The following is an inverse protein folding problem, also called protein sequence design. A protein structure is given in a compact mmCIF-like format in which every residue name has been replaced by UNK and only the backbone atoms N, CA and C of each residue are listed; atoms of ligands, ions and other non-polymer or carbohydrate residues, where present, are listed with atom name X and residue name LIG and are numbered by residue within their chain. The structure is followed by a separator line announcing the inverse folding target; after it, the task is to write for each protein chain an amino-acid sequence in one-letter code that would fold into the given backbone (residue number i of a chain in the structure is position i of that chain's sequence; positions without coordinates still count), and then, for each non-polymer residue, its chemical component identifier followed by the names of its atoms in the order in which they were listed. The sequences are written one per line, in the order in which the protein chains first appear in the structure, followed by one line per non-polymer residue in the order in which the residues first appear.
data_IF_500798263325
#
_entry.id   IF_500798263325
#
_cell.length_a   1.000
_cell.length_b   1.000
_cell.length_c   1.000
_cell.angle_alpha   90.00
_cell.angle_beta   90.00
_cell.angle_gamma   90.00
#
_symmetry.space_group_name_H-M   'P 1'
#
loop_
_entity.id
_entity.type
_entity.pdbx_description
1 polymer ?
#
# COMPACT_ATOMS: atom_id res chain seq x y z
N UNK A 1 -14.94 -13.59 18.41
CA UNK A 1 -13.88 -12.45 18.85
C UNK A 1 -14.32 -11.85 19.84
N UNK A 2 -13.45 -11.61 20.91
CA UNK A 2 -13.79 -10.29 22.11
C UNK A 2 -13.37 -9.32 21.61
N UNK A 3 -14.20 -8.09 21.86
CA UNK A 3 -14.06 -6.73 21.34
C UNK A 3 -13.55 -6.15 22.81
N UNK A 4 -12.83 -4.99 22.41
CA UNK A 4 -12.68 -4.38 23.08
C UNK A 4 -13.17 -3.45 24.09
N UNK A 5 -13.41 -2.67 25.10
CA UNK A 5 -14.32 -2.27 25.82
C UNK A 5 -15.15 -0.77 25.24
N UNK A 6 -13.99 -0.24 24.86
CA UNK A 6 -14.05 1.12 23.26
C UNK A 6 -14.58 0.39 22.29
N UNK A 7 -14.83 -0.22 21.87
CA UNK A 7 -15.10 -0.80 20.32
C UNK A 7 -16.59 -1.55 20.46
N UNK A 8 -16.92 -1.08 19.29
CA UNK A 8 -18.30 -1.47 19.10
C UNK A 8 -18.76 -2.67 17.69
N UNK A 9 -18.81 -3.92 17.81
CA UNK A 9 -19.08 -4.46 16.64
C UNK A 9 -20.38 -4.03 15.53
N UNK A 10 -21.66 -3.48 16.36
CA UNK A 10 -22.52 -2.87 16.19
C UNK A 10 -22.13 -1.51 15.27
N UNK A 11 -21.36 -0.58 15.06
CA UNK A 11 -21.00 0.22 14.66
C UNK A 11 -19.92 -0.06 13.42
N UNK A 12 -19.13 -0.95 13.84
CA UNK A 12 -17.74 -1.57 12.53
C UNK A 12 -19.35 -2.07 11.79
N UNK A 13 -20.30 -2.69 12.29
CA UNK A 13 -21.47 -2.90 10.93
C UNK A 13 -21.71 -2.59 9.99
N UNK A 14 -21.86 -1.14 10.90
CA UNK A 14 -22.94 0.29 10.16
C UNK A 14 -21.87 0.61 9.64
N UNK A 15 -20.54 1.02 9.74
CA UNK A 15 -19.77 1.47 8.98
C UNK A 15 -19.27 0.91 7.61
N UNK A 16 -19.49 -0.77 7.78
CA UNK A 16 -19.31 -1.00 6.39
C UNK A 16 -20.48 -1.35 5.59
N UNK A 17 -21.34 -1.64 6.09
CA UNK A 17 -22.54 -1.39 5.20
C UNK A 17 -22.51 0.28 4.54
N UNK A 18 -22.43 1.29 5.55
CA UNK A 18 -22.31 2.97 4.73
C UNK A 18 -21.19 2.73 3.73
N UNK A 19 -20.27 2.21 3.52
CA UNK A 19 -19.42 1.77 3.00
C UNK A 19 -19.32 1.29 1.50
N UNK A 20 -20.18 0.12 1.67
CA UNK A 20 -20.55 -0.95 0.28
C UNK A 20 -21.49 -0.48 0.22
N UNK A 21 -22.74 0.42 0.76
CA UNK A 21 -23.55 1.50 -0.11
C UNK A 21 -22.86 1.92 -1.04
N UNK A 22 -22.00 2.68 -0.81
CA UNK A 22 -21.42 3.82 -1.45
C UNK A 22 -20.82 3.50 -2.64
N UNK A 23 -19.85 2.01 -2.49
CA UNK A 23 -19.83 1.58 -4.00
C UNK A 23 -21.06 1.16 -4.81
N UNK A 24 -22.06 0.97 -4.34
CA UNK A 24 -23.25 0.49 -5.12
C UNK A 24 -23.61 1.86 -5.78
N UNK A 25 -23.93 2.85 -5.15
CA UNK A 25 -23.94 4.13 -5.58
C UNK A 25 -23.29 4.97 -6.54
N UNK A 26 -22.11 5.13 -6.54
CA UNK A 26 -20.86 5.62 -7.25
C UNK A 26 -20.19 4.67 -8.81
N UNK A 27 -20.80 3.06 -8.53
CA UNK A 27 -20.94 2.59 -9.80
C UNK A 27 -21.60 2.82 -11.05
N UNK A 28 -21.13 3.25 -12.17
CA UNK A 28 -21.27 3.48 -13.41
C UNK A 28 -22.59 3.36 -13.80
N UNK A 29 -23.53 4.37 -13.80
CA UNK A 29 -24.93 3.80 -14.08
C UNK A 29 -25.47 2.89 -15.49
N UNK A 30 -25.69 2.10 -14.82
CA UNK A 30 -26.30 0.99 -16.17
C UNK A 30 -25.45 -0.72 -16.01
N UNK A 31 -24.48 -0.51 -14.97
CA UNK A 31 -23.99 -1.63 -14.67
C UNK A 31 -24.29 -2.77 -13.97
N UNK A 32 -24.53 -3.62 -14.56
CA UNK A 32 -24.79 -4.64 -14.03
C UNK A 32 -24.68 -4.93 -12.47
N UNK A 33 -25.53 -5.58 -11.23
CA UNK A 33 -25.30 -5.68 -9.62
C UNK A 33 -24.11 -6.60 -9.50
N UNK A 34 -24.10 -7.47 -10.03
CA UNK A 34 -22.62 -8.59 -10.02
C UNK A 34 -21.65 -8.21 -10.58
N UNK A 35 -21.39 -6.86 -11.33
CA UNK A 35 -20.11 -6.22 -11.58
C UNK A 35 -19.49 -4.69 -11.00
N UNK A 36 -20.49 -4.17 -10.38
CA UNK A 36 -20.26 -3.02 -9.37
C UNK A 36 -19.32 -3.11 -8.97
N UNK A 37 -18.72 -4.05 -8.17
CA UNK A 37 -17.46 -4.25 -7.91
C UNK A 37 -16.27 -5.19 -8.77
N UNK A 38 -15.05 -3.86 -8.77
CA UNK A 38 -13.71 -5.03 -9.06
C UNK A 38 -13.28 -5.71 -8.15
N UNK A 39 -12.07 -6.24 -8.70
CA UNK A 39 -11.17 -6.93 -7.75
C UNK A 39 -10.58 -5.68 -6.70
N UNK A 40 -10.27 -5.02 -6.94
CA UNK A 40 -9.76 -3.77 -6.33
C UNK A 40 -10.69 -3.36 -5.22
N UNK A 41 -11.99 -3.30 -5.90
CA UNK A 41 -13.03 -2.41 -4.62
C UNK A 41 -13.39 -3.79 -3.26
N UNK A 42 -13.34 -4.91 -3.94
CA UNK A 42 -13.30 -6.49 -2.89
C UNK A 42 -12.28 -5.73 -2.00
N UNK A 43 -10.89 -6.13 -2.36
CA UNK A 43 -9.40 -5.96 -1.63
C UNK A 43 -9.70 -5.19 -0.84
N UNK A 44 -10.34 -3.50 -0.91
CA UNK A 44 -10.48 -2.36 -0.02
C UNK A 44 -11.29 -2.52 0.53
N UNK A 45 -12.36 -3.10 0.56
CA UNK A 45 -13.50 -3.80 1.36
C UNK A 45 -12.80 -4.85 2.57
N UNK A 46 -11.88 -6.23 1.82
CA UNK A 46 -10.99 -6.96 3.15
C UNK A 46 -10.27 -5.87 3.78
N UNK A 47 -9.50 -5.32 2.78
CA UNK A 47 -8.61 -3.96 3.83
C UNK A 47 -9.07 -3.49 5.41
N UNK A 48 -9.65 -2.82 4.80
CA UNK A 48 -10.78 -2.09 5.77
C UNK A 48 -11.37 -2.87 7.04
N UNK A 49 -12.26 -3.72 6.87
CA UNK A 49 -12.41 -5.01 7.53
C UNK A 49 -11.39 -5.44 8.16
N UNK A 50 -10.32 -5.88 7.65
CA UNK A 50 -9.35 -6.12 8.57
C UNK A 50 -8.82 -5.45 9.82
N UNK A 51 -8.73 -4.08 8.93
CA UNK A 51 -7.74 -2.92 9.67
C UNK A 51 -8.69 -2.29 10.87
N UNK A 52 -10.50 -2.35 10.76
CA UNK A 52 -11.14 -2.43 11.83
C UNK A 52 -10.91 -3.07 12.89
N UNK A 53 -11.29 -4.57 12.43
CA UNK A 53 -11.50 -5.95 13.32
C UNK A 53 -10.19 -6.23 14.35
N UNK A 54 -8.78 -5.72 13.95
CA UNK A 54 -7.41 -5.91 14.32
C UNK A 54 -7.44 -4.61 15.46
N UNK A 55 -7.88 -3.21 15.44
CA UNK A 55 -8.28 -1.82 16.17
C UNK A 55 -8.87 -2.39 17.58
N UNK A 56 -10.30 -3.26 16.81
CA UNK A 56 -11.10 -3.20 17.90
C UNK A 56 -11.62 -4.32 18.74
N UNK A 57 -10.26 -5.90 18.42
CA UNK A 57 -10.63 -6.64 19.12
C UNK A 57 -9.42 -6.40 20.08
N UNK A 58 -9.58 -7.51 21.51
CA UNK A 58 -8.46 -7.64 22.28
C UNK A 58 -7.56 -8.07 22.23
N UNK A 59 -7.16 -9.23 21.57
CA UNK A 59 -5.98 -10.02 20.72
C UNK A 59 -6.69 -9.82 19.09
N UNK A 60 -5.68 -8.76 18.16
CA UNK A 60 -5.83 -9.08 16.93
C UNK A 60 -5.41 -10.34 16.15
N UNK A 61 -4.60 -10.90 16.32
CA UNK A 61 -4.61 -12.30 15.84
C UNK A 61 -6.05 -13.15 15.87
N UNK A 62 -6.93 -12.81 17.14
CA UNK A 62 -8.06 -13.76 16.36
C UNK A 62 -9.13 -13.61 15.91
N UNK A 63 -9.33 -12.43 14.92
CA UNK A 63 -10.32 -11.84 14.37
C UNK A 63 -10.83 -13.06 13.56
N UNK A 64 -11.61 -13.02 12.89
CA UNK A 64 -12.48 -13.69 12.10
C UNK A 64 -13.47 -12.98 11.17
N UNK A 65 -12.47 -12.35 10.02
CA UNK A 65 -12.68 -11.03 9.55
C UNK A 65 -14.13 -12.14 7.79
N UNK A 66 -13.99 -12.83 7.77
CA UNK A 66 -15.17 -13.64 7.15
C UNK A 66 -15.89 -13.79 7.91
N UNK A 67 -16.19 -15.01 8.84
CA UNK A 67 -17.02 -14.67 10.05
C UNK A 67 -17.54 -13.63 9.95
N UNK A 68 -17.16 -12.40 10.47
CA UNK A 68 -17.90 -11.06 10.50
C UNK A 68 -18.82 -10.49 9.38
N UNK A 69 -18.05 -10.60 8.45
CA UNK A 69 -18.64 -10.28 6.89
C UNK A 69 -20.24 -11.00 7.07
N UNK A 70 -20.16 -12.60 6.87
CA UNK A 70 -21.08 -13.47 6.71
C UNK A 70 -22.21 -12.72 8.18
N UNK A 71 -21.73 -12.42 9.25
CA UNK A 71 -23.32 -11.91 10.00
C UNK A 71 -23.46 -10.53 9.39
N UNK A 72 -22.61 -9.77 9.46
CA UNK A 72 -23.09 -8.81 8.61
C UNK A 72 -24.19 -8.83 7.40
N UNK A 73 -24.00 -9.75 6.13
CA UNK A 73 -24.61 -10.21 5.15
C UNK A 73 -25.98 -10.78 5.93
N UNK A 74 -25.77 -11.62 6.62
CA UNK A 74 -27.06 -11.99 6.89
C UNK A 74 -28.12 -11.54 7.90
N UNK A 75 -27.43 -10.45 8.22
CA UNK A 75 -28.59 -9.65 8.47
C UNK A 75 -29.16 -8.58 8.21
N UNK A 76 -28.67 -8.78 6.72
CA UNK A 76 -29.73 -7.94 5.34
C UNK A 76 -29.36 -8.70 4.04
N UNK A 77 -29.79 -10.08 3.80
CA UNK A 77 -29.39 -10.71 2.65
C UNK A 77 -29.69 -10.39 1.53
N UNK A 78 -30.62 -9.71 1.31
CA UNK A 78 -31.40 -8.65 0.12
C UNK A 78 -30.33 -8.05 -0.35
N UNK A 79 -29.64 -7.42 0.72
CA UNK A 79 -28.63 -5.67 0.44
C UNK A 79 -27.73 -6.30 -0.29
N UNK A 80 -26.88 -7.75 0.23
CA UNK A 80 -25.45 -8.16 0.00
C UNK A 80 -25.41 -8.98 -1.41
N UNK A 81 -26.81 -9.41 -1.73
CA UNK A 81 -27.59 -10.31 -2.58
C UNK A 81 -26.42 -10.37 -4.22
N UNK A 82 -26.38 -8.71 -4.35
CA UNK A 82 -25.85 -8.73 -5.79
C UNK A 82 -24.10 -9.02 -5.52
N UNK A 83 -23.29 -9.14 -4.76
CA UNK A 83 -21.95 -9.46 -4.84
C UNK A 83 -21.98 -10.89 -3.96
N UNK A 84 -22.06 -11.82 -4.75
CA UNK A 84 -21.91 -13.55 -4.22
C UNK A 84 -20.32 -13.60 -4.14
N UNK A 85 -19.43 -12.74 -4.82
CA UNK A 85 -18.10 -13.31 -5.03
C UNK A 85 -17.51 -12.48 -3.58
N UNK A 86 -17.96 -11.63 -2.86
CA UNK A 86 -17.35 -10.49 -2.19
C UNK A 86 -16.87 -11.28 -0.79
N UNK A 87 -17.89 -12.20 -0.16
CA UNK A 87 -17.65 -13.78 0.71
C UNK A 87 -16.10 -14.12 0.67
N UNK A 88 -15.99 -14.46 -0.95
CA UNK A 88 -14.25 -14.96 -1.24
C UNK A 88 -13.01 -13.97 -0.49
N UNK A 89 -13.25 -12.87 -1.11
CA UNK A 89 -12.40 -11.75 -0.68
C UNK A 89 -12.22 -11.19 0.27
N UNK A 90 -12.85 -11.86 1.22
CA UNK A 90 -12.88 -11.69 2.91
C UNK A 90 -12.23 -12.79 3.65
N UNK A 91 -10.84 -12.14 3.40
CA UNK A 91 -9.65 -12.99 3.83
C UNK A 91 -8.66 -12.37 5.10
N UNK A 92 -8.02 -12.78 6.38
CA UNK A 92 -7.06 -12.21 6.99
C UNK A 92 -5.92 -11.90 5.88
N UNK A 93 -5.75 -11.02 6.35
CA UNK A 93 -4.56 -10.15 5.89
C UNK A 93 -3.53 -10.32 7.01
N UNK A 94 -2.28 -10.70 6.50
CA UNK A 94 -0.72 -10.77 6.98
C UNK A 94 -0.63 -9.59 8.45
N UNK A 95 -0.53 -9.28 8.79
CA UNK A 95 0.14 -8.06 9.50
C UNK A 95 1.32 -7.12 9.15
N UNK A 96 2.09 -7.55 8.79
CA UNK A 96 2.76 -6.65 8.00
C UNK A 96 2.73 -6.13 6.53
N UNK A 97 2.25 -7.02 6.23
CA UNK A 97 0.99 -6.53 4.34
C UNK A 97 0.39 -5.79 5.06
N UNK A 98 -0.55 -5.79 5.83
CA UNK A 98 -1.87 -4.92 6.41
C UNK A 98 -0.87 -3.67 6.71
N UNK A 99 -0.28 -3.81 7.51
CA UNK A 99 0.78 -2.54 7.61
C UNK A 99 1.06 -1.77 6.57
N UNK A 100 1.90 -2.42 5.60
CA UNK A 100 1.82 -2.17 4.16
C UNK A 100 0.69 -0.99 3.13
N UNK A 101 -0.48 -1.46 4.18
CA UNK A 101 -1.28 -1.11 3.11
C UNK A 101 -2.23 -0.12 3.99
N UNK A 102 -1.89 0.03 5.36
CA UNK A 102 -2.14 1.40 5.76
C UNK A 102 -1.64 2.43 5.52
N UNK A 103 -0.08 2.40 5.42
CA UNK A 103 1.12 3.25 5.11
C UNK A 103 0.25 4.00 3.63
N UNK A 104 0.23 3.21 3.00
CA UNK A 104 -0.36 3.58 1.29
C UNK A 104 -1.36 3.60 1.69
N UNK A 105 -2.48 3.65 2.25
CA UNK A 105 -4.08 4.28 2.35
C UNK A 105 -4.06 5.52 3.19
N UNK A 106 -3.07 6.06 4.31
CA UNK A 106 -2.49 7.44 4.74
C UNK A 106 -2.36 8.26 3.59
N UNK A 107 -1.12 8.11 2.46
CA UNK A 107 -0.07 8.46 1.87
C UNK A 107 -1.84 8.97 0.49
N UNK A 108 -2.58 8.27 0.20
CA UNK A 108 -3.48 8.49 -0.85
C UNK A 108 -4.78 9.40 0.07
N UNK A 109 -5.31 9.19 0.91
CA UNK A 109 -5.75 9.98 1.73
C UNK A 109 -5.55 11.42 1.71
N UNK A 110 -4.29 11.71 2.47
CA UNK A 110 -3.75 12.83 2.34
C UNK A 110 -3.44 13.61 0.91
N UNK A 111 -2.79 12.81 0.13
CA UNK A 111 -3.14 13.10 -1.30
C UNK A 111 -4.43 13.99 -1.72
N UNK A 112 -5.48 13.27 -1.28
CA UNK A 112 -6.77 13.19 -2.06
C UNK A 112 -7.28 14.76 -0.96
N UNK A 113 -7.01 14.78 0.15
CA UNK A 113 -7.15 16.24 0.59
C UNK A 113 -6.52 17.23 -0.10
N UNK A 114 -5.42 17.08 -0.41
CA UNK A 114 -4.77 18.20 -0.91
C UNK A 114 -5.13 18.48 -2.46
N UNK A 115 -5.77 17.61 -2.74
CA UNK A 115 -6.43 17.53 -4.22
C UNK A 115 -7.99 18.44 -4.10
N UNK A 116 -8.43 17.70 -3.18
CA UNK A 116 -9.97 18.47 -2.66
C UNK A 116 -9.70 20.00 -3.03
N UNK A 117 -8.60 20.76 -1.35
CA UNK A 117 -8.36 21.65 -1.94
C UNK A 117 -8.25 22.30 -2.90
N UNK A 118 -6.97 21.82 -3.70
CA UNK A 118 -6.64 22.61 -4.91
C UNK A 118 -8.04 22.84 -5.84
N UNK A 119 -8.58 21.54 -5.93
CA UNK A 119 -9.84 21.25 -7.14
C UNK A 119 -11.28 22.12 -6.65
N UNK A 120 -11.57 21.73 -6.21
CA UNK A 120 -13.11 22.31 -5.28
C UNK A 120 -12.88 22.54 -3.84
N UNK A 121 -12.30 23.80 -3.07
CA UNK A 121 -12.03 24.23 -1.69
C UNK A 121 -13.26 24.49 -1.69
N UNK A 122 -13.63 24.17 -0.17
CA UNK A 122 -14.88 25.28 0.97
C UNK A 122 -14.40 26.25 1.62
N UNK A 123 -14.65 27.21 0.80
CA UNK A 123 -13.92 28.34 1.13
C UNK A 123 -13.98 28.96 3.11
N UNK A 124 -15.38 28.06 3.69
CA UNK A 124 -15.13 27.94 5.06
C UNK A 124 -14.95 26.93 5.81
N UNK A 125 -13.99 26.09 5.30
CA UNK A 125 -13.22 24.62 5.74
C UNK A 125 -12.10 25.30 6.16
N UNK A 126 -11.56 25.62 7.47
CA UNK A 126 -10.46 26.18 7.85
C UNK A 126 -9.20 24.66 7.09
N UNK A 127 -9.62 23.93 7.38
CA UNK A 127 -8.75 22.61 6.49
C UNK A 127 -8.13 22.66 5.09
N UNK A 128 -8.76 24.24 5.05
CA UNK A 128 -7.98 24.18 3.47
C UNK A 128 -6.60 24.79 3.80
N UNK A 129 -6.26 25.47 5.30
CA UNK A 129 -5.32 26.04 5.74
C UNK A 129 -4.07 25.02 5.89
N UNK A 130 -4.14 23.90 5.79
CA UNK A 130 -4.10 22.71 6.43
C UNK A 130 -2.42 21.32 5.71
N UNK A 131 -2.95 22.13 4.15
CA UNK A 131 -1.84 21.59 3.26
C UNK A 131 -0.29 21.29 3.34
N UNK A 132 0.31 22.42 4.25
CA UNK A 132 1.30 21.90 4.84
C UNK A 132 1.26 20.57 5.58
N UNK A 133 0.44 20.42 6.43
CA UNK A 133 0.08 19.40 7.40
C UNK A 133 0.08 18.34 6.32
N UNK A 134 -0.66 17.85 5.23
CA UNK A 134 -0.57 16.98 4.70
C UNK A 134 0.74 16.60 3.78
N UNK A 135 0.77 17.73 3.19
CA UNK A 135 2.26 17.27 2.63
C UNK A 135 3.42 16.49 3.34
N UNK A 136 3.53 17.38 4.70
CA UNK A 136 4.24 17.04 5.79
C UNK A 136 4.17 15.40 5.75
N UNK A 137 2.91 15.21 6.19
CA UNK A 137 2.30 13.51 6.28
C UNK A 137 2.72 13.46 5.34
N UNK A 138 2.47 13.28 3.98
CA UNK A 138 3.02 12.38 2.88
C UNK A 138 4.16 12.32 2.74
N UNK A 139 5.02 13.15 3.08
CA UNK A 139 6.74 13.26 2.90
C UNK A 139 7.52 11.98 4.08
N UNK A 140 6.81 12.46 5.56
CA UNK A 140 7.03 11.34 6.57
C UNK A 140 6.99 9.97 6.31
N UNK A 141 5.55 9.49 5.79
CA UNK A 141 4.73 8.57 5.49
C UNK A 141 5.36 7.54 4.49
N UNK A 142 5.61 8.24 3.36
CA UNK A 142 6.20 7.61 2.17
C UNK A 142 7.77 7.56 2.32
N UNK A 143 8.55 8.36 3.32
CA UNK A 143 10.14 7.68 3.88
C UNK A 143 9.72 6.87 4.72
N UNK A 144 8.70 6.22 5.78
CA UNK A 144 8.60 5.14 6.28
C UNK A 144 8.13 3.70 5.63
N UNK A 145 7.48 4.38 4.58
CA UNK A 145 6.77 3.28 3.44
C UNK A 145 8.25 2.36 2.66
N UNK A 146 8.70 3.28 2.03
CA UNK A 146 9.96 3.04 1.49
C UNK A 146 10.90 1.86 1.70
N UNK A 147 11.11 2.38 3.44
CA UNK A 147 12.09 1.35 3.67
C UNK A 147 11.73 0.49 4.10
N UNK A 148 10.15 -0.11 4.27
CA UNK A 148 9.67 -1.25 4.33
C UNK A 148 9.80 -2.14 3.24
N UNK A 149 9.64 -1.86 2.32
CA UNK A 149 10.00 -2.96 0.85
C UNK A 149 11.02 -4.06 0.72
N UNK A 150 11.06 -5.26 0.38
CA UNK A 150 11.98 -6.24 0.17
C UNK A 150 12.50 -5.90 -0.77
N UNK A 151 12.42 -5.49 -1.89
CA UNK A 151 13.12 -5.29 -3.23
C UNK A 151 11.99 -4.51 -4.34
N UNK A 152 13.07 -4.38 -5.63
CA UNK A 152 12.20 -3.24 -6.38
C UNK A 152 11.18 -4.45 -7.35
N UNK A 153 10.64 -5.57 -6.94
CA UNK A 153 9.72 -6.66 -7.27
C UNK A 153 8.59 -6.47 -6.62
N UNK A 154 8.55 -5.91 -5.59
CA UNK A 154 8.01 -5.72 -4.22
C UNK A 154 6.38 -5.12 -4.91
N UNK A 155 5.46 -5.72 -4.82
CA UNK A 155 4.09 -4.92 -4.95
C UNK A 155 3.89 -3.37 -4.43
N UNK A 156 4.30 -3.34 -3.67
CA UNK A 156 4.26 -2.80 -2.45
C UNK A 156 4.95 -1.36 -2.83
N UNK A 157 6.50 -1.66 -3.19
CA UNK A 157 7.40 -0.89 -3.97
C UNK A 157 6.92 -0.43 -5.05
N UNK A 158 6.17 -0.99 -6.24
CA UNK A 158 5.47 -0.23 -7.07
C UNK A 158 4.26 0.50 -7.13
N UNK A 159 3.63 0.23 -6.04
CA UNK A 159 2.50 1.05 -5.41
C UNK A 159 2.90 2.18 -5.34
N UNK A 160 4.15 2.11 -4.19
CA UNK A 160 4.86 3.24 -3.82
C UNK A 160 5.32 4.08 -5.13
N UNK A 161 6.10 3.88 -6.10
CA UNK A 161 6.41 4.73 -7.13
C UNK A 161 5.44 5.04 -8.40
N UNK A 162 3.93 4.62 -7.97
CA UNK A 162 2.75 5.26 -8.99
C UNK A 162 2.26 6.10 -8.03
N UNK A 163 1.99 6.24 -6.87
CA UNK A 163 2.00 7.22 -5.42
C UNK A 163 2.92 8.08 -6.05
N UNK A 164 4.29 8.00 -5.94
CA UNK A 164 4.93 9.31 -5.84
C UNK A 164 4.89 9.70 -6.99
N UNK A 165 4.92 9.27 -8.35
CA UNK A 165 4.13 10.03 -9.21
C UNK A 165 3.58 10.95 -9.52
N UNK A 166 2.23 10.30 -9.01
CA UNK A 166 0.77 11.17 -9.23
C UNK A 166 1.02 12.65 -8.30
N UNK A 167 1.79 12.18 -6.84
CA UNK A 167 1.69 13.47 -5.81
C UNK A 167 2.17 14.37 -6.04
N UNK A 168 3.59 13.75 -6.98
CA UNK A 168 4.77 14.87 -7.16
C UNK A 168 3.91 15.68 -8.56
N UNK A 169 2.94 14.75 -9.27
CA UNK A 169 2.68 15.97 -10.39
C UNK A 169 1.28 16.72 -10.10
N UNK A 170 0.53 16.17 -8.62
CA UNK A 170 -0.68 17.37 -7.95
C UNK A 170 -0.02 18.03 -7.42
N UNK A 171 1.02 18.00 -6.67
CA UNK A 171 1.70 19.74 -5.79
C UNK A 171 2.45 20.59 -7.17
N UNK A 172 3.02 19.66 -8.18
CA UNK A 172 3.94 20.75 -9.20
C UNK A 172 3.18 21.26 -9.94
N UNK A 173 2.31 20.46 -11.13
CA UNK A 173 1.52 21.69 -11.85
C UNK A 173 0.25 22.06 -11.87
N UNK A 174 -0.08 22.93 -11.75
CA UNK A 174 -1.29 24.10 -12.26
C UNK A 174 -0.15 25.17 -11.76
N UNK A 175 -1.61 26.15 -11.79
CA UNK A 175 -1.24 27.95 -11.96
C UNK A 175 -2.19 28.54 -10.70
N UNK A 176 -3.66 27.25 -10.88
CA UNK A 176 -3.94 28.37 -9.38
C UNK A 176 -4.07 27.73 -7.84
N UNK A 177 -3.63 28.19 -7.07
CA UNK A 177 -3.27 27.45 -5.68
C UNK A 177 -3.56 28.49 -4.23
N UNK A 178 -4.82 28.45 -4.45
CA UNK A 178 -5.36 30.05 -3.01
C UNK A 178 -4.88 29.60 -1.88
N UNK A 179 -4.35 28.69 -1.53
CA UNK A 179 -4.44 27.76 -0.17
C UNK A 179 -2.75 27.26 -0.21
N UNK A 180 -2.19 27.79 -0.76
CA UNK A 180 -0.33 26.99 -1.02
C UNK A 180 0.20 25.55 -0.46
N UNK A 181 -1.19 25.18 -1.35
CA UNK A 181 -1.14 23.26 -1.49
C UNK A 181 0.04 22.70 -2.12
N UNK A 182 0.02 23.44 -3.51
CA UNK A 182 1.60 23.84 -4.56
C UNK A 182 2.68 24.30 -3.43
N UNK A 183 3.90 24.07 -3.69
CA UNK A 183 4.68 24.66 -3.11
C UNK A 183 5.81 24.14 -3.56
N UNK A 184 7.15 24.49 -2.63
CA UNK A 184 8.34 24.39 -2.43
C UNK A 184 9.22 23.27 -2.75
N UNK A 185 10.45 22.77 -3.66
CA UNK A 185 10.62 21.64 -3.52
C UNK A 185 10.50 20.69 -2.68
N UNK A 186 10.56 21.33 -1.16
CA UNK A 186 10.74 20.42 -0.09
C UNK A 186 10.14 19.33 0.13
N UNK A 187 8.46 19.61 -0.29
CA UNK A 187 7.79 18.33 -0.37
C UNK A 187 7.29 17.70 -1.32
N UNK A 188 8.16 17.98 -2.13
CA UNK A 188 8.67 16.50 -3.93
C UNK A 188 9.26 15.28 -2.78
N UNK A 189 8.50 14.63 -3.22
CA UNK A 189 9.09 13.12 -2.83
C UNK A 189 10.01 12.67 -3.91
N UNK A 190 11.47 13.03 -3.28
CA UNK A 190 12.80 13.30 -3.97
C UNK A 190 13.40 11.75 -4.73
N UNK A 191 14.11 11.85 -5.45
CA UNK A 191 14.29 10.86 -6.31
C UNK A 191 15.44 9.77 -5.37
N UNK A 192 15.66 10.20 -4.15
CA UNK A 192 16.81 8.98 -3.86
C UNK A 192 15.68 7.71 -3.32
N UNK A 193 16.15 6.72 -3.51
CA UNK A 193 15.50 5.17 -3.53
C UNK A 193 16.16 4.35 -2.83
N UNK A 194 15.64 4.09 -1.43
CA UNK A 194 16.82 3.16 -0.89
C UNK A 194 16.62 1.65 -0.95
N UNK A 195 15.51 1.30 -1.83
CA UNK A 195 15.51 -0.10 -2.37
C UNK A 195 16.54 -0.02 -3.50
N UNK A 196 16.45 0.69 -4.40
CA UNK A 196 17.59 0.44 -5.75
C UNK A 196 18.95 0.63 -5.02
N UNK A 197 19.31 1.32 -4.16
CA UNK A 197 20.48 1.59 -3.23
C UNK A 197 20.98 0.06 -2.62
N UNK A 198 20.05 -0.41 -1.60
CA UNK A 198 19.89 -1.64 -1.50
C UNK A 198 20.56 -2.85 -2.49
N UNK A 199 19.97 -2.81 -3.79
CA UNK A 199 19.72 -3.63 -4.47
C UNK A 199 21.01 -3.86 -5.50
N UNK A 200 21.16 -2.40 -5.71
CA UNK A 200 22.71 -1.93 -6.41
C UNK A 200 24.30 -2.46 -5.43
N UNK A 201 24.09 -1.96 -4.37
CA UNK A 201 24.91 -2.90 -3.37
C UNK A 201 25.38 -4.39 -3.25
N UNK A 202 24.10 -5.13 -3.27
CA UNK A 202 23.88 -6.25 -3.44
C UNK A 202 24.48 -6.65 -4.67
N UNK A 203 24.16 -6.59 -5.75
CA UNK A 203 24.82 -6.45 -7.01
C UNK A 203 26.35 -6.56 -7.01
N UNK A 204 26.53 -5.76 -6.58
CA UNK A 204 28.46 -5.01 -6.68
C UNK A 204 28.72 -6.39 -5.91
N UNK A 205 28.37 -6.72 -4.34
CA UNK A 205 29.17 -7.64 -4.12
C UNK A 205 28.91 -8.76 -4.26
N UNK A 206 28.18 -9.23 -5.43
CA UNK A 206 28.25 -10.72 -5.84
C UNK A 206 28.66 -10.75 -7.26
N UNK A 207 29.43 -9.61 -7.66
CA UNK A 207 29.97 -9.66 -8.86
C UNK A 207 31.47 -9.52 -8.14
N UNK A 208 31.36 -8.45 -7.18
CA UNK A 208 32.70 -9.19 -6.54
C UNK A 208 33.58 -10.28 -6.08
N UNK A 209 32.22 -11.31 -5.37
CA UNK A 209 32.51 -12.17 -4.87
C UNK A 209 32.72 -14.03 -6.14
N UNK A 210 32.06 -13.00 -7.23
CA UNK A 210 32.17 -14.18 -8.29
C UNK A 210 33.10 -13.90 -9.14
N UNK A 211 33.53 -12.80 -9.54
CA UNK A 211 35.12 -12.57 -9.89
C UNK A 211 36.37 -13.32 -9.03
N UNK A 212 36.22 -12.83 -7.41
CA UNK A 212 37.37 -13.75 -6.80
C UNK A 212 37.16 -15.38 -7.29
N UNK A 213 35.82 -15.81 -7.17
CA UNK A 213 35.69 -17.29 -6.92
C UNK A 213 36.08 -17.71 -8.84
N UNK A 214 35.97 -17.13 -9.90
CA UNK A 214 36.58 -17.62 -11.02
C UNK A 214 38.13 -17.28 -10.62
N UNK A 215 38.61 -16.03 -10.55
CA UNK A 215 39.99 -16.11 -9.95
C UNK A 215 40.78 -17.24 -9.38
N UNK A 216 40.16 -17.93 -8.29
CA UNK A 216 40.45 -18.71 -7.95
C UNK A 216 40.43 -19.74 -8.75
N UNK A 217 39.03 -20.35 -9.51
CA UNK A 217 39.30 -21.52 -10.36
C UNK A 217 40.23 -22.05 -11.40
N UNK A 218 40.47 -20.39 -11.83
CA UNK A 218 41.29 -20.69 -13.11
C UNK A 218 42.65 -20.75 -12.63
N UNK A 219 42.99 -19.95 -11.37
CA UNK A 219 44.56 -20.16 -10.86
C UNK A 219 44.87 -21.79 -11.02
N UNK A 220 43.55 -22.88 -10.08
CA UNK A 220 43.63 -23.83 -9.72
C UNK A 220 43.93 -24.93 -11.09
N UNK A 221 43.43 -24.41 -12.42
CA UNK A 221 43.09 -24.93 -13.06
C UNK A 221 44.65 -25.23 -14.08
N UNK A 222 45.10 -24.02 -13.57
CA UNK A 222 46.31 -23.63 -14.41
C UNK A 222 47.52 -24.16 -13.86
N UNK A 223 47.38 -24.21 -12.26
CA UNK A 223 48.07 -25.21 -11.13
C UNK A 223 48.46 -26.57 -11.56
N UNK A 224 46.52 -26.95 -12.05
CA UNK A 224 47.04 -28.14 -12.73
C UNK A 224 47.33 -29.22 -13.77
N UNK A 225 47.31 -28.09 -14.66
CA UNK A 225 47.74 -28.48 -15.88
C UNK A 225 49.47 -28.34 -15.76
N UNK A 226 50.19 -26.94 -14.90
CA UNK A 226 51.35 -27.26 -14.83
C UNK A 226 51.83 -28.94 -13.98
N UNK A 227 51.36 -28.77 -13.19
CA UNK A 227 51.50 -30.10 -12.35
C UNK A 227 51.31 -31.40 -13.55
N UNK A 228 50.54 -31.80 -14.23
CA UNK A 228 50.11 -32.99 -15.41
C UNK A 228 51.24 -32.66 -16.04
N UNK A 229 52.21 -31.53 -16.68
CA UNK A 229 53.55 -31.08 -17.59
C UNK A 229 54.54 -32.36 -16.71
N UNK A 230 54.64 -31.56 -15.65
CA UNK A 230 56.03 -31.77 -15.05
C UNK A 230 55.98 -33.35 -14.72
N UNK A 231 54.91 -34.19 -14.60
CA UNK A 231 55.12 -35.88 -14.29
C UNK A 231 55.31 -36.22 -15.65
N UNK A 232 55.11 -35.74 -16.48
CA UNK A 232 54.72 -36.42 -18.15
C UNK A 232 57.03 -35.96 -18.61
N UNK A 233 57.26 -35.70 -17.72
CA UNK A 233 59.27 -35.51 -18.27
C UNK A 233 60.06 -36.18 -17.26
#
# INVERSE_FOLDING_TARGET
MKFSEDSSPQDICKEFTLLYKSFCIYSATGTPPNEIFSFGDCDFLNYWLNDKLRKSVNDGDTIDVRGFYNEIKNKNPEFFSDNKDLEEYMKIIDPEILKNMELLYDLYDNERKILNILLNPDENDPKNNECSVYRKHCLEKYIKAINRCYGIYDEFYKALKNFKSSYNYTIMQGKEDTYNCRGETQYKLNDYDPVLEREEKKNMLIQGSTSFLMLILTFSLIYKVKKIILIKD
#
